data_IF_436025339687
#
_entry.id   IF_436025339687
#
_cell.length_a   1.000
_cell.length_b   1.000
_cell.length_c   1.000
_cell.angle_alpha   90.00
_cell.angle_beta   90.00
_cell.angle_gamma   90.00
#
_symmetry.space_group_name_H-M   'P 1'
#
loop_
_entity.id
_entity.type
_entity.pdbx_description
1 polymer ?
2 non-polymer ?
3 non-polymer ?
4 non-polymer ?
5 water ?
#
# COMPACT_ATOMS: atom_id res chain seq x y z
N UNK A 15 23.13 -6.88 -17.79
CA UNK A 15 23.69 -7.50 -18.98
C UNK A 15 23.50 -6.57 -20.16
N UNK A 16 24.56 -6.38 -20.93
CA UNK A 16 24.45 -5.60 -22.15
C UNK A 16 23.74 -6.37 -23.26
N UNK A 17 23.20 -7.56 -22.99
CA UNK A 17 22.33 -8.20 -23.97
C UNK A 17 20.97 -7.54 -24.03
N UNK A 18 20.61 -6.76 -23.01
CA UNK A 18 19.26 -6.27 -22.86
C UNK A 18 19.21 -4.76 -23.03
N UNK A 19 18.18 -4.29 -23.75
CA UNK A 19 17.85 -2.86 -23.88
C UNK A 19 19.05 -2.05 -24.39
N UNK A 20 19.68 -2.55 -25.45
CA UNK A 20 20.80 -1.82 -26.04
C UNK A 20 20.40 -0.96 -27.23
N UNK A 21 19.11 -0.92 -27.59
CA UNK A 21 18.69 -0.18 -28.78
C UNK A 21 17.48 0.71 -28.51
N UNK A 22 17.25 1.10 -27.26
CA UNK A 22 16.10 1.93 -26.91
C UNK A 22 16.47 3.41 -27.07
N UNK A 23 16.54 3.82 -28.33
CA UNK A 23 17.05 5.16 -28.66
C UNK A 23 16.07 6.24 -28.18
N UNK A 24 14.78 5.97 -28.25
CA UNK A 24 13.75 6.89 -27.83
C UNK A 24 12.97 6.27 -26.67
N UNK A 25 11.87 6.90 -26.31
CA UNK A 25 10.97 6.25 -25.39
C UNK A 25 11.19 6.66 -23.95
N UNK A 26 10.26 6.26 -23.12
CA UNK A 26 10.08 6.87 -21.82
C UNK A 26 9.67 5.80 -20.82
N UNK A 27 10.02 6.03 -19.56
CA UNK A 27 9.93 4.98 -18.55
C UNK A 27 9.33 5.56 -17.28
N UNK A 28 8.35 4.87 -16.70
CA UNK A 28 7.68 5.33 -15.50
C UNK A 28 7.70 4.25 -14.43
N UNK A 29 7.70 4.69 -13.17
CA UNK A 29 7.52 3.81 -12.01
C UNK A 29 6.04 3.62 -11.76
N UNK A 30 5.63 2.37 -11.53
CA UNK A 30 4.27 2.05 -11.07
C UNK A 30 4.37 1.54 -9.65
N UNK A 31 3.62 2.14 -8.74
CA UNK A 31 3.59 1.72 -7.32
C UNK A 31 2.19 1.26 -6.98
N UNK A 32 2.01 -0.04 -6.76
CA UNK A 32 0.68 -0.60 -6.50
C UNK A 32 0.43 -0.81 -5.01
N UNK A 33 -0.81 -0.57 -4.58
CA UNK A 33 -1.27 -0.95 -3.24
C UNK A 33 -1.69 -2.42 -3.16
N UNK A 34 -1.64 -3.14 -4.27
CA UNK A 34 -2.28 -4.44 -4.36
C UNK A 34 -1.43 -5.37 -5.21
N UNK A 35 -0.93 -6.45 -4.61
CA UNK A 35 -0.32 -7.50 -5.41
C UNK A 35 -1.36 -8.20 -6.27
N UNK A 36 -2.61 -8.29 -5.79
CA UNK A 36 -3.66 -8.93 -6.59
C UNK A 36 -3.92 -8.18 -7.89
N UNK A 37 -3.81 -6.85 -7.86
CA UNK A 37 -3.98 -6.09 -9.08
C UNK A 37 -2.86 -6.39 -10.06
N UNK A 38 -1.63 -6.53 -9.57
CA UNK A 38 -0.51 -6.89 -10.43
C UNK A 38 -0.75 -8.26 -11.07
N UNK A 39 -1.19 -9.23 -10.27
CA UNK A 39 -1.47 -10.56 -10.79
C UNK A 39 -2.52 -10.50 -11.91
N UNK A 40 -3.55 -9.68 -11.74
CA UNK A 40 -4.56 -9.55 -12.78
C UNK A 40 -3.97 -8.89 -14.01
N UNK A 41 -3.07 -7.93 -13.81
CA UNK A 41 -2.38 -7.27 -14.92
C UNK A 41 -1.54 -8.26 -15.71
N UNK A 42 -0.82 -9.14 -15.01
CA UNK A 42 0.01 -10.12 -15.72
C UNK A 42 -0.87 -11.11 -16.47
N UNK A 43 -2.02 -11.48 -15.89
CA UNK A 43 -2.88 -12.49 -16.51
C UNK A 43 -3.54 -11.95 -17.78
N UNK A 44 -3.98 -10.70 -17.77
CA UNK A 44 -4.76 -10.16 -18.88
C UNK A 44 -4.08 -9.04 -19.64
N UNK A 45 -2.83 -8.70 -19.29
CA UNK A 45 -2.05 -7.69 -20.01
C UNK A 45 -2.80 -6.36 -20.09
N UNK A 46 -3.25 -5.86 -18.93
CA UNK A 46 -3.91 -4.57 -18.83
C UNK A 46 -3.48 -3.90 -17.54
N UNK A 47 -3.64 -2.58 -17.49
CA UNK A 47 -3.36 -1.86 -16.25
C UNK A 47 -4.25 -0.63 -16.17
N UNK A 48 -4.27 -0.02 -14.98
CA UNK A 48 -5.00 1.22 -14.74
C UNK A 48 -4.21 1.98 -13.69
N UNK A 49 -4.13 3.31 -13.82
CA UNK A 49 -3.41 4.11 -12.83
C UNK A 49 -4.38 5.04 -12.10
N UNK A 50 -3.83 6.00 -11.35
CA UNK A 50 -4.62 7.07 -10.78
C UNK A 50 -5.22 7.93 -11.89
N UNK A 51 -6.08 8.87 -11.49
CA UNK A 51 -6.63 9.81 -12.47
C UNK A 51 -5.50 10.62 -13.11
N UNK A 52 -4.66 11.24 -12.29
CA UNK A 52 -3.53 12.00 -12.81
C UNK A 52 -2.49 11.09 -13.47
N UNK A 53 -2.30 9.88 -12.96
CA UNK A 53 -1.34 8.96 -13.58
C UNK A 53 -1.80 8.49 -14.95
N UNK A 54 -3.09 8.20 -15.09
CA UNK A 54 -3.61 7.84 -16.41
C UNK A 54 -3.38 8.94 -17.42
N UNK A 55 -3.63 10.19 -17.02
CA UNK A 55 -3.44 11.30 -17.96
C UNK A 55 -1.97 11.46 -18.35
N UNK A 56 -1.06 11.29 -17.38
CA UNK A 56 0.36 11.41 -17.68
C UNK A 56 0.84 10.30 -18.61
N UNK A 57 0.42 9.05 -18.35
CA UNK A 57 0.82 7.96 -19.23
C UNK A 57 0.18 8.09 -20.61
N UNK A 58 -1.08 8.53 -20.64
CA UNK A 58 -1.79 8.72 -21.91
C UNK A 58 -1.05 9.69 -22.80
N UNK A 59 -0.68 10.85 -22.24
CA UNK A 59 0.04 11.88 -23.00
C UNK A 59 1.40 11.37 -23.48
N UNK A 60 2.12 10.62 -22.64
CA UNK A 60 3.40 10.08 -23.04
C UNK A 60 3.24 9.07 -24.17
N UNK A 61 2.25 8.18 -24.06
CA UNK A 61 2.02 7.20 -25.12
C UNK A 61 1.59 7.88 -26.41
N UNK A 62 0.69 8.86 -26.32
CA UNK A 62 0.17 9.50 -27.53
C UNK A 62 1.25 10.31 -28.24
N UNK A 63 2.07 11.06 -27.48
CA UNK A 63 3.10 11.87 -28.12
C UNK A 63 4.23 11.01 -28.67
N UNK A 64 4.44 9.83 -28.11
CA UNK A 64 5.43 8.91 -28.66
C UNK A 64 5.06 8.47 -30.07
N UNK A 65 3.75 8.34 -30.34
CA UNK A 65 3.25 8.03 -31.69
C UNK A 65 3.97 6.83 -32.30
N UNK A 66 4.24 5.82 -31.47
CA UNK A 66 4.89 4.61 -31.94
C UNK A 66 6.37 4.74 -32.26
N UNK A 67 6.99 5.88 -31.97
CA UNK A 67 8.41 6.06 -32.26
C UNK A 67 9.32 5.27 -31.33
N UNK A 68 8.84 4.92 -30.14
CA UNK A 68 9.62 4.16 -29.20
C UNK A 68 8.72 3.55 -28.13
N UNK A 69 9.32 2.81 -27.19
CA UNK A 69 8.52 2.17 -26.14
C UNK A 69 8.30 3.05 -24.92
N UNK A 70 7.14 2.88 -24.30
CA UNK A 70 6.87 3.39 -22.96
C UNK A 70 6.93 2.18 -22.03
N UNK A 71 7.91 2.17 -21.15
CA UNK A 71 8.10 1.05 -20.23
C UNK A 71 7.61 1.42 -18.84
N UNK A 72 7.09 0.42 -18.13
CA UNK A 72 6.54 0.58 -16.78
C UNK A 72 7.30 -0.35 -15.84
N UNK A 73 7.88 0.21 -14.77
CA UNK A 73 8.66 -0.54 -13.80
C UNK A 73 7.77 -0.73 -12.57
N UNK A 74 7.34 -1.96 -12.32
CA UNK A 74 6.30 -2.22 -11.31
C UNK A 74 6.91 -2.56 -9.96
N UNK A 75 6.25 -2.09 -8.90
CA UNK A 75 6.65 -2.38 -7.53
C UNK A 75 5.42 -2.31 -6.65
N UNK A 76 5.29 -3.29 -5.75
CA UNK A 76 4.23 -3.27 -4.74
C UNK A 76 4.69 -2.42 -3.55
N UNK A 77 3.85 -1.47 -3.14
CA UNK A 77 4.15 -0.64 -1.98
C UNK A 77 4.52 -1.49 -0.77
N UNK A 78 5.66 -1.17 -0.14
CA UNK A 78 6.08 -1.83 1.08
C UNK A 78 6.80 -3.14 0.88
N UNK A 79 6.94 -3.61 -0.37
CA UNK A 79 7.49 -4.95 -0.61
C UNK A 79 9.00 -4.99 -0.56
N UNK A 80 9.67 -3.85 -0.72
CA UNK A 80 11.12 -3.85 -0.76
C UNK A 80 11.73 -4.40 -2.04
N UNK A 81 10.92 -4.60 -3.08
CA UNK A 81 11.46 -5.12 -4.34
C UNK A 81 10.59 -4.69 -5.50
N UNK A 82 11.22 -4.54 -6.66
CA UNK A 82 10.48 -4.36 -7.89
C UNK A 82 10.04 -5.75 -8.35
N UNK A 83 8.92 -5.83 -9.05
CA UNK A 83 8.39 -7.13 -9.41
C UNK A 83 8.30 -7.37 -10.91
N UNK A 84 8.63 -6.39 -11.74
CA UNK A 84 8.73 -6.68 -13.15
C UNK A 84 8.65 -5.42 -14.00
N UNK A 85 8.56 -5.67 -15.31
CA UNK A 85 8.57 -4.63 -16.33
C UNK A 85 7.52 -4.98 -17.37
N UNK A 86 6.76 -3.98 -17.78
CA UNK A 86 5.78 -4.13 -18.86
C UNK A 86 5.89 -2.94 -19.80
N UNK A 87 5.48 -3.16 -21.04
CA UNK A 87 5.43 -2.08 -22.02
C UNK A 87 3.99 -1.66 -22.23
N UNK A 88 3.76 -0.35 -22.31
CA UNK A 88 2.44 0.17 -22.59
C UNK A 88 2.08 -0.10 -24.05
N UNK A 89 0.87 -0.62 -24.30
CA UNK A 89 0.54 -1.07 -25.65
C UNK A 89 -0.75 -0.46 -26.18
N UNK A 90 -1.34 0.52 -25.50
CA UNK A 90 -2.49 1.25 -26.01
C UNK A 90 -2.63 2.58 -25.26
N UNK A 91 -3.45 3.45 -25.83
CA UNK A 91 -3.90 4.64 -25.12
C UNK A 91 -4.86 4.26 -24.01
N UNK A 92 -5.18 5.23 -23.16
CA UNK A 92 -6.06 4.99 -22.01
C UNK A 92 -7.51 5.09 -22.46
N UNK A 93 -8.29 4.07 -22.13
CA UNK A 93 -9.73 4.08 -22.28
C UNK A 93 -10.34 4.44 -20.93
N UNK A 94 -11.03 5.58 -20.86
CA UNK A 94 -11.47 6.11 -19.58
C UNK A 94 -12.83 5.59 -19.13
N UNK A 95 -13.66 5.10 -20.03
CA UNK A 95 -15.01 4.66 -19.70
C UNK A 95 -15.08 3.15 -19.92
N UNK A 96 -14.88 2.41 -18.84
CA UNK A 96 -14.75 0.96 -18.86
C UNK A 96 -15.53 0.39 -17.67
N UNK A 97 -15.58 -0.93 -17.61
CA UNK A 97 -16.31 -1.62 -16.55
C UNK A 97 -15.80 -1.20 -15.19
N UNK A 98 -16.72 -0.85 -14.30
CA UNK A 98 -16.36 -0.43 -12.94
C UNK A 98 -16.03 -1.63 -12.06
N UNK A 99 -15.24 -1.37 -11.02
CA UNK A 99 -15.03 -2.35 -9.96
C UNK A 99 -14.27 -3.61 -10.32
N UNK A 100 -13.43 -3.60 -11.36
CA UNK A 100 -12.70 -4.81 -11.76
C UNK A 100 -11.38 -4.96 -11.02
N UNK A 101 -10.96 -3.95 -10.27
CA UNK A 101 -9.71 -4.02 -9.53
C UNK A 101 -9.97 -4.09 -8.04
N UNK A 102 -8.89 -4.04 -7.26
CA UNK A 102 -9.00 -4.19 -5.81
C UNK A 102 -9.76 -3.04 -5.16
N UNK A 103 -9.81 -1.87 -5.80
CA UNK A 103 -10.60 -0.75 -5.31
C UNK A 103 -11.41 -0.16 -6.46
N UNK A 104 -12.59 0.37 -6.13
CA UNK A 104 -13.43 0.98 -7.15
C UNK A 104 -12.82 2.25 -7.72
N UNK A 105 -11.93 2.92 -6.98
CA UNK A 105 -11.30 4.15 -7.46
C UNK A 105 -10.37 3.96 -8.68
N UNK A 106 -9.98 2.74 -9.03
CA UNK A 106 -9.17 2.54 -10.23
C UNK A 106 -10.12 2.48 -11.42
N UNK A 107 -10.19 3.57 -12.19
CA UNK A 107 -11.15 3.71 -13.28
C UNK A 107 -10.42 3.89 -14.61
N UNK A 108 -10.80 3.12 -15.59
CA UNK A 108 -10.14 3.15 -16.89
C UNK A 108 -9.25 1.94 -17.09
N UNK A 109 -8.61 1.91 -18.26
CA UNK A 109 -7.86 0.73 -18.66
C UNK A 109 -6.95 1.09 -19.83
N UNK A 110 -5.75 0.50 -19.85
CA UNK A 110 -4.94 0.47 -21.05
C UNK A 110 -4.21 -0.87 -21.14
N UNK A 111 -3.82 -1.24 -22.36
CA UNK A 111 -3.16 -2.51 -22.58
C UNK A 111 -1.70 -2.41 -22.24
N UNK A 112 -1.14 -3.51 -21.76
CA UNK A 112 0.29 -3.61 -21.55
C UNK A 112 0.77 -4.95 -22.09
N UNK A 113 2.08 -5.08 -22.20
CA UNK A 113 2.73 -6.35 -22.51
C UNK A 113 3.81 -6.58 -21.46
N UNK A 114 3.60 -7.56 -20.58
CA UNK A 114 4.63 -7.85 -19.60
C UNK A 114 5.85 -8.49 -20.25
N UNK A 115 7.03 -8.01 -19.86
CA UNK A 115 8.31 -8.46 -20.39
C UNK A 115 9.06 -9.29 -19.37
N UNK A 116 9.19 -8.79 -18.15
CA UNK A 116 9.81 -9.50 -17.04
C UNK A 116 8.83 -9.57 -15.89
N UNK A 117 8.70 -10.76 -15.31
CA UNK A 117 8.03 -10.94 -14.03
C UNK A 117 9.09 -11.57 -13.13
N UNK A 118 9.69 -10.77 -12.26
CA UNK A 118 10.72 -11.25 -11.36
C UNK A 118 10.89 -10.25 -10.24
N UNK A 119 11.13 -10.76 -9.04
CA UNK A 119 11.39 -9.92 -7.89
C UNK A 119 12.86 -9.54 -7.87
N UNK A 120 13.13 -8.25 -7.82
CA UNK A 120 14.48 -7.71 -7.73
C UNK A 120 14.56 -6.85 -6.49
N UNK A 121 15.43 -7.18 -5.52
CA UNK A 121 15.48 -6.42 -4.27
C UNK A 121 15.88 -4.97 -4.50
N UNK A 122 15.30 -4.07 -3.70
CA UNK A 122 15.65 -2.66 -3.83
C UNK A 122 17.13 -2.39 -3.61
N UNK A 123 17.81 -3.29 -2.88
CA UNK A 123 19.25 -3.13 -2.67
C UNK A 123 20.01 -3.08 -3.99
N UNK A 124 19.54 -3.76 -5.02
CA UNK A 124 20.21 -3.77 -6.32
C UNK A 124 20.00 -2.48 -7.10
N UNK A 125 19.05 -1.64 -6.68
CA UNK A 125 18.63 -0.48 -7.46
C UNK A 125 18.80 0.85 -6.74
N UNK A 126 19.02 0.86 -5.43
CA UNK A 126 18.88 2.10 -4.67
C UNK A 126 20.04 3.08 -4.89
N UNK A 127 21.13 2.65 -5.53
CA UNK A 127 22.21 3.56 -5.88
C UNK A 127 21.85 4.48 -7.03
N UNK A 128 20.84 4.13 -7.81
CA UNK A 128 20.46 4.89 -9.00
C UNK A 128 19.57 6.04 -8.55
N UNK A 129 20.02 7.27 -8.79
CA UNK A 129 19.36 8.46 -8.29
C UNK A 129 18.74 9.22 -9.44
N UNK A 130 17.61 9.88 -9.18
CA UNK A 130 16.83 10.55 -10.22
C UNK A 130 17.05 12.05 -10.17
N UNK A 131 17.70 12.59 -11.21
CA UNK A 131 18.00 14.02 -11.22
C UNK A 131 16.76 14.88 -11.39
N UNK A 132 15.63 14.30 -11.85
CA UNK A 132 14.37 15.02 -11.92
C UNK A 132 13.54 14.87 -10.65
N UNK A 133 14.04 14.17 -9.65
CA UNK A 133 13.37 14.02 -8.36
C UNK A 133 14.35 14.27 -7.22
N UNK A 134 15.01 15.44 -7.27
CA UNK A 134 15.87 15.90 -6.19
C UNK A 134 16.95 14.88 -5.84
N UNK A 135 17.43 14.16 -6.85
CA UNK A 135 18.51 13.18 -6.68
C UNK A 135 18.17 12.08 -5.70
N UNK A 136 16.87 11.79 -5.54
CA UNK A 136 16.44 10.71 -4.65
C UNK A 136 16.63 9.35 -5.32
N UNK A 137 16.92 8.31 -4.54
CA UNK A 137 17.01 6.96 -5.11
C UNK A 137 15.74 6.62 -5.88
N UNK A 138 15.93 5.87 -6.97
CA UNK A 138 14.79 5.43 -7.79
C UNK A 138 13.85 4.56 -6.97
N UNK A 139 14.39 3.87 -5.96
CA UNK A 139 13.61 3.01 -5.08
C UNK A 139 12.74 3.79 -4.11
N UNK A 140 12.86 5.12 -4.06
CA UNK A 140 12.02 5.97 -3.23
C UNK A 140 10.99 6.75 -4.04
N UNK A 141 10.68 6.29 -5.25
CA UNK A 141 9.76 6.97 -6.13
C UNK A 141 8.31 6.72 -5.75
N UNK A 142 7.46 7.69 -6.06
CA UNK A 142 6.02 7.51 -5.96
C UNK A 142 5.46 6.99 -7.28
N UNK A 143 4.20 6.58 -7.23
CA UNK A 143 3.47 6.09 -8.40
C UNK A 143 3.52 7.11 -9.54
N UNK A 144 3.86 6.59 -10.74
CA UNK A 144 3.98 7.28 -12.04
C UNK A 144 5.07 8.35 -12.07
N UNK A 145 6.02 8.32 -11.13
CA UNK A 145 7.28 9.03 -11.30
C UNK A 145 7.95 8.66 -12.62
N UNK A 146 8.30 9.67 -13.42
CA UNK A 146 9.00 9.40 -14.67
C UNK A 146 10.51 9.30 -14.41
N UNK A 147 11.17 8.42 -15.11
CA UNK A 147 12.59 8.11 -14.91
C UNK A 147 13.37 8.68 -16.08
N UNK A 148 14.43 9.45 -15.86
CA UNK A 148 15.28 9.87 -16.99
C UNK A 148 15.77 8.66 -17.77
N UNK A 149 15.86 8.81 -19.09
CA UNK A 149 16.11 7.66 -19.96
C UNK A 149 17.39 6.94 -19.58
N UNK A 150 18.46 7.68 -19.26
CA UNK A 150 19.72 7.00 -19.00
C UNK A 150 19.70 6.25 -17.67
N UNK A 151 18.96 6.76 -16.68
CA UNK A 151 18.79 5.99 -15.45
C UNK A 151 17.84 4.81 -15.66
N UNK A 152 16.80 5.01 -16.48
CA UNK A 152 15.88 3.92 -16.80
C UNK A 152 16.61 2.77 -17.47
N UNK A 153 17.51 3.07 -18.43
CA UNK A 153 18.27 1.99 -19.03
C UNK A 153 19.05 1.21 -17.97
N UNK A 154 19.63 1.91 -16.99
CA UNK A 154 20.37 1.23 -15.94
C UNK A 154 19.48 0.29 -15.14
N UNK A 155 18.28 0.77 -14.76
CA UNK A 155 17.36 -0.06 -13.98
C UNK A 155 16.91 -1.26 -14.80
N UNK A 156 16.52 -1.02 -16.05
CA UNK A 156 16.03 -2.09 -16.91
C UNK A 156 17.07 -3.19 -17.09
N UNK A 157 18.35 -2.81 -17.25
CA UNK A 157 19.38 -3.83 -17.44
C UNK A 157 19.61 -4.62 -16.16
N UNK A 158 19.53 -3.95 -15.01
CA UNK A 158 19.69 -4.64 -13.74
C UNK A 158 18.56 -5.64 -13.53
N UNK A 159 17.32 -5.21 -13.75
CA UNK A 159 16.19 -6.12 -13.60
C UNK A 159 16.33 -7.29 -14.57
N UNK A 160 16.63 -6.99 -15.83
CA UNK A 160 16.72 -8.03 -16.87
C UNK A 160 17.73 -9.12 -16.49
N UNK A 161 18.89 -8.73 -15.95
CA UNK A 161 19.98 -9.68 -15.74
C UNK A 161 20.04 -10.26 -14.34
N UNK A 162 19.20 -9.78 -13.41
CA UNK A 162 19.27 -10.22 -12.03
C UNK A 162 18.93 -11.70 -11.90
N UNK A 163 19.74 -12.42 -11.13
CA UNK A 163 19.52 -13.85 -10.94
C UNK A 163 19.66 -14.24 -9.47
N UNK B 14 -28.87 18.16 21.76
CA UNK B 14 -28.52 16.75 21.66
C UNK B 14 -27.13 16.43 22.18
N UNK B 15 -26.88 15.14 22.45
CA UNK B 15 -25.55 14.75 22.89
C UNK B 15 -25.35 13.26 22.67
N UNK B 16 -24.08 12.89 22.50
CA UNK B 16 -23.65 11.50 22.40
C UNK B 16 -22.50 11.37 23.38
N UNK B 17 -22.77 10.78 24.55
CA UNK B 17 -21.77 10.61 25.57
C UNK B 17 -21.24 9.18 25.65
N UNK B 18 -21.52 8.35 24.64
CA UNK B 18 -21.18 6.94 24.72
C UNK B 18 -19.68 6.74 24.93
N UNK B 19 -18.85 7.40 24.12
CA UNK B 19 -17.42 7.08 24.18
C UNK B 19 -16.73 7.77 25.34
N UNK B 20 -17.27 8.92 25.78
CA UNK B 20 -16.73 9.57 26.97
C UNK B 20 -16.75 8.65 28.17
N UNK B 21 -17.77 7.79 28.27
CA UNK B 21 -17.94 6.90 29.42
C UNK B 21 -17.07 5.65 29.36
N UNK B 22 -16.33 5.42 28.27
CA UNK B 22 -15.49 4.23 28.19
C UNK B 22 -14.39 4.28 29.24
N UNK B 23 -14.33 3.25 30.08
CA UNK B 23 -13.38 3.23 31.18
C UNK B 23 -12.12 2.43 30.88
N UNK B 24 -12.25 1.33 30.14
CA UNK B 24 -11.14 0.41 29.93
C UNK B 24 -10.92 0.21 28.43
N UNK B 25 -9.79 -0.41 28.13
CA UNK B 25 -9.50 -0.71 26.75
C UNK B 25 -8.22 -0.06 26.30
N UNK B 26 -7.65 -0.59 25.24
CA UNK B 26 -6.45 -0.03 24.64
C UNK B 26 -6.67 0.01 23.14
N UNK B 27 -6.06 0.99 22.48
CA UNK B 27 -6.36 1.30 21.09
C UNK B 27 -5.05 1.47 20.35
N UNK B 28 -4.93 0.85 19.17
CA UNK B 28 -3.72 0.89 18.38
C UNK B 28 -4.06 1.32 16.97
N UNK B 29 -3.16 2.08 16.35
CA UNK B 29 -3.23 2.33 14.92
C UNK B 29 -2.61 1.15 14.19
N UNK B 30 -3.28 0.67 13.15
CA UNK B 30 -2.71 -0.33 12.24
C UNK B 30 -2.46 0.35 10.92
N UNK B 31 -1.21 0.35 10.46
CA UNK B 31 -0.84 0.90 9.17
C UNK B 31 -0.40 -0.26 8.28
N UNK B 32 -1.16 -0.48 7.21
CA UNK B 32 -0.88 -1.55 6.26
C UNK B 32 -0.45 -0.97 4.92
N UNK B 33 0.58 -1.59 4.32
CA UNK B 33 0.94 -1.20 2.95
C UNK B 33 -0.04 -1.73 1.92
N UNK B 34 -0.83 -2.75 2.25
CA UNK B 34 -1.50 -3.60 1.27
C UNK B 34 -3.03 -3.51 1.38
N UNK B 35 -3.67 -3.09 0.29
CA UNK B 35 -5.11 -3.21 0.21
C UNK B 35 -5.54 -4.67 0.25
N UNK B 36 -4.72 -5.58 -0.26
CA UNK B 36 -5.08 -6.99 -0.24
C UNK B 36 -5.15 -7.52 1.18
N UNK B 37 -4.18 -7.14 2.02
CA UNK B 37 -4.20 -7.57 3.41
C UNK B 37 -5.50 -7.12 4.10
N UNK B 38 -5.90 -5.86 3.88
CA UNK B 38 -7.15 -5.34 4.43
C UNK B 38 -8.34 -6.21 3.98
N UNK B 39 -8.40 -6.50 2.68
CA UNK B 39 -9.52 -7.30 2.17
C UNK B 39 -9.55 -8.68 2.78
N UNK B 40 -8.38 -9.31 2.94
CA UNK B 40 -8.35 -10.64 3.53
C UNK B 40 -8.76 -10.57 5.01
N UNK B 41 -8.36 -9.50 5.70
CA UNK B 41 -8.71 -9.36 7.10
C UNK B 41 -10.23 -9.25 7.29
N UNK B 42 -10.87 -8.42 6.47
CA UNK B 42 -12.32 -8.25 6.57
C UNK B 42 -13.02 -9.55 6.21
N UNK B 43 -12.50 -10.27 5.21
CA UNK B 43 -13.16 -11.49 4.74
C UNK B 43 -13.09 -12.60 5.79
N UNK B 44 -11.95 -12.76 6.45
CA UNK B 44 -11.70 -13.90 7.32
C UNK B 44 -11.51 -13.54 8.79
N UNK B 45 -11.60 -12.25 9.14
CA UNK B 45 -11.48 -11.82 10.53
C UNK B 45 -10.18 -12.30 11.17
N UNK B 46 -9.06 -12.00 10.51
CA UNK B 46 -7.73 -12.31 11.01
C UNK B 46 -6.79 -11.17 10.64
N UNK B 47 -5.65 -11.11 11.32
CA UNK B 47 -4.64 -10.10 11.03
C UNK B 47 -3.26 -10.65 11.37
N UNK B 48 -2.24 -9.99 10.82
CA UNK B 48 -0.85 -10.24 11.16
C UNK B 48 -0.10 -8.94 10.98
N UNK B 49 0.82 -8.64 11.90
CA UNK B 49 1.69 -7.47 11.82
C UNK B 49 3.14 -7.95 11.63
N UNK B 50 4.09 -7.02 11.70
CA UNK B 50 5.49 -7.42 11.79
C UNK B 50 5.72 -8.21 13.08
N UNK B 51 6.94 -8.75 13.22
CA UNK B 51 7.25 -9.43 14.48
C UNK B 51 7.17 -8.48 15.66
N UNK B 52 7.73 -7.27 15.50
CA UNK B 52 7.66 -6.26 16.54
C UNK B 52 6.22 -5.83 16.81
N UNK B 53 5.42 -5.67 15.75
CA UNK B 53 4.03 -5.31 15.92
C UNK B 53 3.23 -6.41 16.61
N UNK B 54 3.39 -7.65 16.16
CA UNK B 54 2.70 -8.77 16.79
C UNK B 54 3.03 -8.85 18.27
N UNK B 55 4.30 -8.66 18.64
CA UNK B 55 4.67 -8.72 20.04
C UNK B 55 3.95 -7.64 20.85
N UNK B 56 3.90 -6.41 20.32
CA UNK B 56 3.24 -5.34 21.07
C UNK B 56 1.75 -5.59 21.23
N UNK B 57 1.07 -5.99 20.13
CA UNK B 57 -0.35 -6.28 20.21
C UNK B 57 -0.65 -7.45 21.14
N UNK B 58 0.21 -8.48 21.12
CA UNK B 58 -0.02 -9.66 21.95
C UNK B 58 0.02 -9.29 23.42
N UNK B 59 1.08 -8.58 23.84
CA UNK B 59 1.20 -8.17 25.23
C UNK B 59 -0.01 -7.36 25.68
N UNK B 60 -0.50 -6.46 24.82
CA UNK B 60 -1.67 -5.68 25.17
C UNK B 60 -2.91 -6.55 25.30
N UNK B 61 -3.08 -7.53 24.40
CA UNK B 61 -4.22 -8.43 24.51
C UNK B 61 -4.16 -9.26 25.80
N UNK B 62 -2.98 -9.80 26.11
CA UNK B 62 -2.86 -10.70 27.26
C UNK B 62 -3.03 -9.95 28.57
N UNK B 63 -2.52 -8.72 28.66
CA UNK B 63 -2.64 -7.96 29.89
C UNK B 63 -4.02 -7.34 30.09
N UNK B 64 -4.87 -7.33 29.06
CA UNK B 64 -6.23 -6.85 29.25
C UNK B 64 -7.06 -7.80 30.10
N UNK B 65 -6.82 -9.11 29.93
CA UNK B 65 -7.54 -10.16 30.65
C UNK B 65 -9.05 -9.94 30.59
N UNK B 66 -9.55 -9.69 29.37
CA UNK B 66 -10.96 -9.56 29.12
C UNK B 66 -11.65 -8.39 29.78
N UNK B 67 -10.92 -7.51 30.49
CA UNK B 67 -11.56 -6.39 31.18
C UNK B 67 -11.99 -5.27 30.25
N UNK B 68 -11.71 -5.40 28.95
CA UNK B 68 -12.04 -4.37 27.98
C UNK B 68 -11.42 -4.75 26.65
N UNK B 69 -11.79 -4.06 25.59
CA UNK B 69 -11.32 -4.44 24.25
C UNK B 69 -9.96 -3.87 23.92
N UNK B 70 -9.28 -4.55 23.00
CA UNK B 70 -8.16 -3.96 22.26
C UNK B 70 -8.72 -3.57 20.90
N UNK B 71 -8.79 -2.27 20.63
CA UNK B 71 -9.32 -1.76 19.37
C UNK B 71 -8.18 -1.51 18.40
N UNK B 72 -8.41 -1.82 17.11
CA UNK B 72 -7.45 -1.61 16.03
C UNK B 72 -8.07 -0.67 15.01
N UNK B 73 -7.39 0.45 14.74
CA UNK B 73 -7.85 1.47 13.81
C UNK B 73 -6.99 1.37 12.55
N UNK B 74 -7.61 0.98 11.43
CA UNK B 74 -6.87 0.53 10.25
C UNK B 74 -6.75 1.64 9.22
N UNK B 75 -5.56 1.77 8.63
CA UNK B 75 -5.34 2.73 7.56
C UNK B 75 -4.28 2.17 6.60
N UNK B 76 -4.54 2.27 5.30
CA UNK B 76 -3.54 1.86 4.31
C UNK B 76 -2.56 3.00 4.08
N UNK B 77 -1.26 2.70 4.21
CA UNK B 77 -0.20 3.70 4.01
C UNK B 77 -0.40 4.45 2.70
N UNK B 78 -0.44 5.77 2.77
CA UNK B 78 -0.60 6.59 1.58
C UNK B 78 -2.00 6.76 1.06
N UNK B 79 -3.00 6.10 1.67
CA UNK B 79 -4.37 6.18 1.16
C UNK B 79 -5.10 7.47 1.54
N UNK B 80 -4.64 8.17 2.58
CA UNK B 80 -5.31 9.39 3.01
C UNK B 80 -6.57 9.21 3.80
N UNK B 81 -6.84 8.01 4.31
CA UNK B 81 -8.02 7.79 5.12
C UNK B 81 -7.84 6.55 5.98
N UNK B 82 -8.61 6.48 7.04
CA UNK B 82 -8.78 5.23 7.77
C UNK B 82 -9.88 4.44 7.09
N UNK B 83 -9.82 3.11 7.22
CA UNK B 83 -10.79 2.29 6.51
C UNK B 83 -11.65 1.44 7.43
N UNK B 84 -11.41 1.46 8.74
CA UNK B 84 -12.33 0.79 9.63
C UNK B 84 -11.71 0.49 10.99
N UNK B 85 -12.48 -0.26 11.77
CA UNK B 85 -12.14 -0.58 13.15
C UNK B 85 -12.42 -2.06 13.38
N UNK B 86 -11.53 -2.71 14.10
CA UNK B 86 -11.73 -4.09 14.50
C UNK B 86 -11.33 -4.23 15.95
N UNK B 87 -11.87 -5.26 16.59
CA UNK B 87 -11.45 -5.62 17.93
C UNK B 87 -10.59 -6.86 17.84
N UNK B 88 -9.50 -6.88 18.59
CA UNK B 88 -8.63 -8.03 18.69
C UNK B 88 -9.31 -9.13 19.50
N UNK B 89 -9.28 -10.37 19.01
CA UNK B 89 -10.09 -11.44 19.60
C UNK B 89 -9.30 -12.70 19.95
N UNK B 90 -7.98 -12.70 19.83
CA UNK B 90 -7.14 -13.80 20.25
C UNK B 90 -5.72 -13.29 20.43
N UNK B 91 -4.94 -14.04 21.19
CA UNK B 91 -3.50 -13.82 21.23
C UNK B 91 -2.88 -14.18 19.88
N UNK B 92 -1.61 -13.82 19.73
CA UNK B 92 -0.90 -14.04 18.47
C UNK B 92 -0.41 -15.48 18.41
N UNK B 93 -0.77 -16.18 17.33
CA UNK B 93 -0.17 -17.46 16.99
C UNK B 93 0.97 -17.21 16.01
N UNK B 94 2.19 -17.51 16.44
CA UNK B 94 3.38 -17.13 15.69
C UNK B 94 3.80 -18.14 14.62
N UNK B 95 3.23 -19.34 14.62
CA UNK B 95 3.64 -20.40 13.69
C UNK B 95 2.41 -20.89 12.97
N UNK B 96 2.04 -20.18 11.90
CA UNK B 96 0.94 -20.62 11.05
C UNK B 96 1.42 -20.69 9.62
N UNK B 97 0.51 -20.91 8.68
CA UNK B 97 0.85 -21.02 7.28
C UNK B 97 1.46 -19.72 6.75
N UNK B 98 2.59 -19.82 6.07
CA UNK B 98 3.23 -18.63 5.53
C UNK B 98 2.62 -18.27 4.17
N UNK B 99 2.98 -17.08 3.68
CA UNK B 99 2.59 -16.69 2.34
C UNK B 99 1.14 -16.28 2.15
N UNK B 100 0.40 -16.06 3.23
CA UNK B 100 -0.98 -15.60 3.09
C UNK B 100 -1.09 -14.08 3.06
N UNK B 101 -0.07 -13.37 3.52
CA UNK B 101 -0.11 -11.91 3.55
C UNK B 101 0.76 -11.35 2.44
N UNK B 102 0.65 -10.04 2.20
CA UNK B 102 1.37 -9.48 1.06
C UNK B 102 2.89 -9.63 1.23
N UNK B 103 3.39 -9.57 2.46
CA UNK B 103 4.76 -10.00 2.74
C UNK B 103 4.74 -11.52 2.89
N UNK B 104 5.36 -12.21 1.93
CA UNK B 104 5.30 -13.68 1.92
C UNK B 104 5.93 -14.29 3.16
N UNK B 105 6.86 -13.59 3.82
CA UNK B 105 7.56 -14.18 4.96
C UNK B 105 6.71 -14.27 6.22
N UNK B 106 5.65 -13.47 6.33
CA UNK B 106 4.86 -13.45 7.57
C UNK B 106 4.16 -14.78 7.78
N UNK B 107 4.26 -15.30 9.00
CA UNK B 107 3.61 -16.55 9.35
C UNK B 107 2.84 -16.45 10.66
N UNK B 108 2.68 -15.24 11.21
CA UNK B 108 1.87 -15.06 12.39
C UNK B 108 0.40 -14.84 12.05
N UNK B 109 -0.45 -15.02 13.06
CA UNK B 109 -1.88 -14.81 12.87
C UNK B 109 -2.54 -14.58 14.22
N UNK B 110 -3.50 -13.66 14.25
CA UNK B 110 -4.40 -13.58 15.39
C UNK B 110 -5.78 -13.22 14.89
N UNK B 111 -6.80 -13.54 15.70
CA UNK B 111 -8.18 -13.30 15.31
C UNK B 111 -8.57 -11.86 15.61
N UNK B 112 -9.37 -11.28 14.73
CA UNK B 112 -9.99 -9.99 14.98
C UNK B 112 -11.49 -10.11 14.70
N UNK B 113 -12.22 -9.04 15.03
CA UNK B 113 -13.61 -8.90 14.63
C UNK B 113 -13.81 -7.49 14.10
N UNK B 114 -14.01 -7.37 12.79
CA UNK B 114 -14.30 -6.06 12.24
C UNK B 114 -15.68 -5.63 12.71
N UNK B 115 -15.73 -4.45 13.31
CA UNK B 115 -16.97 -3.91 13.83
C UNK B 115 -17.37 -2.63 13.12
N UNK B 116 -16.55 -2.13 12.22
CA UNK B 116 -16.80 -0.90 11.50
C UNK B 116 -15.95 -0.92 10.23
N UNK B 117 -16.59 -0.79 9.07
CA UNK B 117 -15.88 -0.71 7.80
C UNK B 117 -16.40 0.49 7.04
N UNK B 118 -15.63 1.57 7.00
CA UNK B 118 -16.02 2.75 6.25
C UNK B 118 -14.84 3.70 6.18
N UNK B 119 -14.71 4.39 5.05
CA UNK B 119 -13.59 5.31 4.85
C UNK B 119 -13.84 6.60 5.61
N UNK B 120 -12.86 7.00 6.42
CA UNK B 120 -12.91 8.26 7.15
C UNK B 120 -11.67 9.06 6.76
N UNK B 121 -11.84 10.20 6.07
CA UNK B 121 -10.68 10.93 5.55
C UNK B 121 -9.78 11.42 6.67
N UNK B 122 -8.49 11.58 6.34
CA UNK B 122 -7.52 12.04 7.32
C UNK B 122 -7.85 13.44 7.82
N UNK B 123 -8.58 14.23 7.03
CA UNK B 123 -8.90 15.59 7.43
C UNK B 123 -9.86 15.63 8.61
N UNK B 124 -10.69 14.59 8.79
CA UNK B 124 -11.57 14.53 9.95
C UNK B 124 -10.82 14.25 11.24
N UNK B 125 -9.59 13.72 11.16
CA UNK B 125 -8.88 13.26 12.34
C UNK B 125 -7.56 13.97 12.62
N UNK B 126 -7.03 14.75 11.68
CA UNK B 126 -5.65 15.22 11.84
C UNK B 126 -5.47 16.17 13.01
N UNK B 127 -6.55 16.76 13.53
CA UNK B 127 -6.41 17.70 14.62
C UNK B 127 -6.24 17.02 15.98
N UNK B 128 -6.48 15.72 16.08
CA UNK B 128 -6.19 14.97 17.30
C UNK B 128 -4.71 14.62 17.30
N UNK B 129 -4.01 15.01 18.37
CA UNK B 129 -2.56 14.78 18.47
C UNK B 129 -2.26 13.84 19.62
N UNK B 130 -1.15 13.11 19.52
CA UNK B 130 -0.81 12.07 20.48
C UNK B 130 0.37 12.52 21.34
N UNK B 131 0.11 12.71 22.63
CA UNK B 131 1.15 13.17 23.54
C UNK B 131 2.23 12.12 23.75
N UNK B 132 1.97 10.84 23.44
CA UNK B 132 2.98 9.81 23.60
C UNK B 132 3.80 9.59 22.32
N UNK B 133 3.49 10.34 21.26
CA UNK B 133 4.27 10.31 20.02
C UNK B 133 4.60 11.73 19.59
N UNK B 134 5.20 12.49 20.51
CA UNK B 134 5.74 13.83 20.23
C UNK B 134 4.68 14.80 19.73
N UNK B 135 3.42 14.61 20.17
CA UNK B 135 2.30 15.49 19.84
C UNK B 135 2.00 15.54 18.34
N UNK B 136 2.42 14.51 17.60
CA UNK B 136 2.09 14.44 16.18
C UNK B 136 0.63 14.06 15.99
N UNK B 137 0.02 14.53 14.90
CA UNK B 137 -1.35 14.10 14.58
C UNK B 137 -1.46 12.58 14.57
N UNK B 138 -2.60 12.08 15.05
CA UNK B 138 -2.82 10.64 15.04
C UNK B 138 -2.76 10.10 13.62
N UNK B 139 -3.06 10.95 12.63
CA UNK B 139 -3.01 10.55 11.24
C UNK B 139 -1.60 10.44 10.69
N UNK B 140 -0.58 10.80 11.47
CA UNK B 140 0.81 10.59 11.07
C UNK B 140 1.49 9.50 11.90
N UNK B 141 0.72 8.50 12.35
CA UNK B 141 1.30 7.45 13.17
C UNK B 141 1.93 6.36 12.28
N UNK B 142 2.80 5.57 12.88
CA UNK B 142 3.31 4.34 12.27
C UNK B 142 2.52 3.15 12.79
N UNK B 143 2.76 2.00 12.15
CA UNK B 143 2.05 0.76 12.51
C UNK B 143 2.23 0.40 13.99
N UNK B 144 1.12 0.05 14.65
CA UNK B 144 0.96 -0.31 16.07
C UNK B 144 1.36 0.81 17.04
N UNK B 145 1.33 2.06 16.58
CA UNK B 145 1.34 3.20 17.49
C UNK B 145 0.16 3.06 18.45
N UNK B 146 0.43 3.06 19.76
CA UNK B 146 -0.68 3.06 20.70
C UNK B 146 -1.25 4.47 20.89
N UNK B 147 -2.56 4.52 21.13
CA UNK B 147 -3.32 5.75 21.26
C UNK B 147 -3.75 5.88 22.72
N UNK B 148 -3.43 6.96 23.41
CA UNK B 148 -3.91 7.12 24.80
C UNK B 148 -5.43 7.09 24.82
N UNK B 149 -5.99 6.46 25.87
CA UNK B 149 -7.43 6.24 25.91
C UNK B 149 -8.20 7.55 25.75
N UNK B 150 -7.74 8.63 26.38
CA UNK B 150 -8.53 9.85 26.27
C UNK B 150 -8.53 10.42 24.85
N UNK B 151 -7.48 10.15 24.05
CA UNK B 151 -7.52 10.54 22.65
C UNK B 151 -8.30 9.54 21.80
N UNK B 152 -8.20 8.26 22.14
CA UNK B 152 -8.91 7.23 21.40
C UNK B 152 -10.42 7.46 21.46
N UNK B 153 -10.92 7.95 22.60
CA UNK B 153 -12.35 8.24 22.71
C UNK B 153 -12.77 9.28 21.67
N UNK B 154 -11.92 10.30 21.48
CA UNK B 154 -12.22 11.34 20.50
C UNK B 154 -12.16 10.79 19.08
N UNK B 155 -11.21 9.89 18.82
CA UNK B 155 -11.10 9.30 17.49
C UNK B 155 -12.31 8.45 17.18
N UNK B 156 -12.70 7.58 18.13
CA UNK B 156 -13.83 6.70 17.90
C UNK B 156 -15.11 7.48 17.65
N UNK B 157 -15.30 8.59 18.37
CA UNK B 157 -16.52 9.36 18.17
C UNK B 157 -16.56 9.97 16.78
N UNK B 158 -15.42 10.48 16.30
CA UNK B 158 -15.38 11.04 14.94
C UNK B 158 -15.63 9.95 13.91
N UNK B 159 -15.00 8.78 14.07
CA UNK B 159 -15.21 7.70 13.12
C UNK B 159 -16.67 7.27 13.11
N UNK B 160 -17.23 7.04 14.29
CA UNK B 160 -18.62 6.58 14.37
C UNK B 160 -19.60 7.58 13.78
N UNK B 161 -19.29 8.87 13.85
CA UNK B 161 -20.22 9.91 13.44
C UNK B 161 -19.92 10.48 12.07
N UNK B 162 -18.91 9.98 11.36
CA UNK B 162 -18.63 10.48 10.02
C UNK B 162 -19.64 9.94 9.02
N UNK B 163 -20.06 10.80 8.10
CA UNK B 163 -21.06 10.43 7.10
C UNK B 163 -20.61 10.77 5.68
#
# INVERSE_FOLDING_TARGET
MGSSYHHHHHHSSGENLYFQHMKHGRVFIIKSYSEDDIHRSIKYNIWCSTEHGNKRLDAAYRSMNGKGPVYLLFSVNGSGHFCGVAEMKSAVDYNTCAGVWSQDKWKGRFDVRWIFVKDVPNSQLRHIRLENNENKPVTNSRDTQEVPLEKAKQVLKIIASYKHTTS
MGSSYHHHHHHSSGENLYFQHMKHGRVFIIKSYSEDDIHRSIKYNIWCSTEHGNKRLDAAYRSMNGKGPVYLLFSVNGSGHFCGVAEMKSAVDYNTCAGVWSQDKWKGRFDVRWIFVKDVPNSQLRHIRLENNENKPVTNSRDTQEVPLEKAKQVLKIIASYKHTTS
#
